data_IF_632694330618
#
_entry.id   IF_632694330618
#
_cell.length_a   1.000
_cell.length_b   1.000
_cell.length_c   1.000
_cell.angle_alpha   90.00
_cell.angle_beta   90.00
_cell.angle_gamma   90.00
#
_symmetry.space_group_name_H-M   'P 1'
#
loop_
_entity.id
_entity.type
_entity.pdbx_description
1 polymer ?
#
# COMPACT_ATOMS: atom_id res chain seq x y z
N UNK A 1 5.20 -18.87 -19.39
CA UNK A 1 4.63 -17.27 -19.72
C UNK A 1 5.29 -16.72 -18.03
N UNK A 2 6.09 -15.83 -18.29
CA UNK A 2 6.10 -14.68 -16.95
C UNK A 2 4.91 -13.83 -16.96
N UNK A 3 4.75 -13.36 -15.89
CA UNK A 3 3.76 -12.27 -15.71
C UNK A 3 4.38 -11.30 -14.54
N UNK A 4 4.04 -10.04 -15.23
CA UNK A 4 4.54 -9.07 -14.19
C UNK A 4 3.40 -8.11 -14.01
N UNK A 5 2.82 -7.41 -12.95
CA UNK A 5 2.23 -6.10 -12.57
C UNK A 5 3.03 -5.02 -12.26
N UNK A 6 3.14 -4.16 -13.18
CA UNK A 6 3.24 -2.74 -12.40
C UNK A 6 2.51 -1.97 -12.15
N UNK A 7 2.50 -1.84 -11.18
CA UNK A 7 1.53 -1.18 -10.20
C UNK A 7 1.52 0.73 -9.68
N UNK A 8 1.65 1.27 -10.77
CA UNK A 8 1.86 2.92 -10.41
C UNK A 8 1.03 3.80 -9.60
N UNK A 9 1.41 3.95 -7.84
CA UNK A 9 0.52 4.09 -6.78
C UNK A 9 -0.18 5.04 -7.53
N UNK A 10 -1.79 5.76 -6.96
CA UNK A 10 -2.23 6.90 -7.15
C UNK A 10 -1.95 8.03 -8.15
N UNK A 11 -1.14 7.29 -9.68
CA UNK A 11 -0.52 7.74 -10.93
C UNK A 11 -1.63 8.41 -11.85
N UNK A 12 -3.10 7.60 -11.91
CA UNK A 12 -4.36 8.50 -12.14
C UNK A 12 -4.63 10.04 -11.72
N UNK A 13 -4.85 11.00 -12.19
CA UNK A 13 -5.15 12.91 -11.85
C UNK A 13 -6.57 13.05 -12.36
N UNK A 14 -6.84 14.12 -11.93
CA UNK A 14 -7.81 15.25 -12.53
C UNK A 14 -7.06 15.90 -13.78
N UNK A 15 -7.97 16.80 -14.39
CA UNK A 15 -7.64 17.69 -15.38
C UNK A 15 -6.70 18.91 -14.52
N UNK A 16 -5.58 19.59 -14.74
CA UNK A 16 -4.90 20.40 -13.82
C UNK A 16 -4.62 21.47 -14.94
N UNK A 17 -5.11 22.90 -14.92
CA UNK A 17 -5.10 23.76 -15.44
C UNK A 17 -3.48 24.46 -15.84
N UNK A 18 -2.74 24.36 -14.54
CA UNK A 18 -1.40 24.68 -14.76
C UNK A 18 -0.89 23.62 -15.82
N UNK A 19 -1.36 22.79 -16.22
CA UNK A 19 -0.82 22.00 -17.22
C UNK A 19 -1.78 21.85 -18.64
N UNK A 20 -2.51 23.01 -18.93
CA UNK A 20 -3.41 23.34 -20.18
C UNK A 20 -4.52 22.85 -20.23
N UNK A 21 -4.96 21.81 -18.85
CA UNK A 21 -6.38 21.44 -18.89
C UNK A 21 -5.58 19.66 -19.12
N UNK A 22 -5.07 19.09 -19.27
CA UNK A 22 -4.38 18.02 -19.48
C UNK A 22 -4.39 16.89 -17.88
N UNK A 23 -4.33 16.37 -17.69
CA UNK A 23 -3.79 15.39 -16.74
C UNK A 23 -2.43 14.82 -16.95
N UNK A 24 -2.16 14.57 -15.26
CA UNK A 24 0.01 14.36 -15.46
C UNK A 24 0.01 13.60 -16.75
N UNK A 25 -0.51 12.22 -16.93
CA UNK A 25 -0.47 11.58 -18.11
C UNK A 25 -0.32 11.90 -19.43
N UNK A 26 -1.45 12.77 -19.32
CA UNK A 26 -1.68 13.58 -21.33
C UNK A 26 -0.48 14.54 -21.09
N UNK A 27 0.21 14.86 -19.65
CA UNK A 27 0.96 15.96 -19.76
C UNK A 27 2.50 15.25 -19.92
N UNK A 28 3.11 14.18 -19.42
CA UNK A 28 4.30 13.91 -18.80
C UNK A 28 4.33 13.47 -20.11
N UNK A 29 5.95 12.92 -20.45
CA UNK A 29 6.39 11.53 -21.87
C UNK A 29 5.95 10.44 -21.64
N UNK A 30 5.20 9.93 -22.12
CA UNK A 30 5.03 8.48 -21.36
C UNK A 30 5.18 7.71 -22.90
N UNK A 31 5.97 8.02 -23.62
CA UNK A 31 6.11 7.22 -24.93
C UNK A 31 5.92 5.69 -24.66
N UNK A 32 6.55 5.06 -23.83
CA UNK A 32 6.33 3.63 -23.49
C UNK A 32 5.33 3.06 -23.01
N UNK A 33 4.55 3.81 -22.26
CA UNK A 33 3.22 3.33 -21.93
C UNK A 33 2.23 3.48 -23.35
N UNK A 34 2.67 4.94 -24.18
CA UNK A 34 1.84 4.94 -25.31
C UNK A 34 2.40 3.36 -26.46
N UNK A 35 3.54 3.52 -25.99
CA UNK A 35 4.06 2.01 -27.41
C UNK A 35 3.17 0.77 -26.75
N UNK A 36 2.89 0.34 -25.68
CA UNK A 36 2.04 -0.49 -24.95
C UNK A 36 0.90 -0.53 -25.02
N UNK A 37 0.35 0.61 -25.30
CA UNK A 37 -1.15 0.49 -24.95
C UNK A 37 -1.72 0.70 -27.05
N UNK A 38 -0.65 0.89 -27.70
CA UNK A 38 -0.64 0.33 -29.10
C UNK A 38 -0.59 -0.71 -29.02
N UNK A 39 -0.01 -1.67 -28.81
CA UNK A 39 0.37 -3.02 -28.81
C UNK A 39 -0.16 -4.22 -28.23
N UNK A 40 -1.51 -3.73 -27.61
CA UNK A 40 -1.81 -4.24 -25.69
C UNK A 40 -3.65 -3.77 -26.14
N UNK A 41 -3.95 -3.91 -24.72
CA UNK A 41 -5.33 -4.27 -24.76
C UNK A 41 -5.93 -3.15 -23.35
N UNK A 42 -6.54 -2.18 -23.56
CA UNK A 42 -6.64 -0.88 -22.43
C UNK A 42 -7.99 -1.56 -21.52
N UNK A 43 -8.20 -1.07 -20.91
CA UNK A 43 -9.54 -0.97 -19.75
C UNK A 43 -9.34 -0.36 -18.76
N UNK A 44 -10.40 -0.42 -17.79
CA UNK A 44 -10.17 0.43 -16.54
C UNK A 44 -10.82 -0.95 -15.75
N UNK A 45 -10.15 -0.53 -14.24
CA UNK A 45 -10.43 -1.07 -12.91
C UNK A 45 -11.08 -0.52 -12.11
N UNK A 46 -11.85 -0.82 -10.95
CA UNK A 46 -12.73 -0.78 -10.20
C UNK A 46 -12.10 -1.29 -8.63
N UNK A 47 -10.64 -0.86 -8.24
CA UNK A 47 -10.15 -1.45 -6.91
C UNK A 47 -10.77 -1.48 -5.55
N UNK A 48 -11.37 -0.42 -5.56
CA UNK A 48 -12.12 -0.48 -4.50
C UNK A 48 -13.72 -0.58 -4.31
N UNK A 49 -13.91 -1.75 -4.86
CA UNK A 49 -15.49 -1.68 -5.18
C UNK A 49 -16.46 -1.62 -4.14
N UNK A 50 -17.83 -1.85 -4.41
CA UNK A 50 -18.86 -1.41 -3.59
C UNK A 50 -18.97 -0.60 -2.41
N UNK A 51 -18.37 0.72 -2.95
CA UNK A 51 -18.13 1.82 -1.80
C UNK A 51 -16.85 1.44 -0.71
N UNK A 52 -16.19 1.11 -0.76
CA UNK A 52 -14.93 0.37 0.17
C UNK A 52 -13.95 2.00 -0.36
N UNK A 53 -13.52 2.47 1.07
CA UNK A 53 -12.05 3.38 1.19
C UNK A 53 -11.20 3.12 0.21
N UNK A 54 -10.58 3.62 -0.83
CA UNK A 54 -9.64 3.33 -1.76
C UNK A 54 -8.72 3.38 -1.34
N UNK A 55 -8.23 3.12 0.55
CA UNK A 55 -6.64 2.78 0.65
C UNK A 55 -6.23 1.88 0.19
N UNK A 56 -4.34 2.02 0.01
CA UNK A 56 -3.54 1.34 -0.71
C UNK A 56 -3.81 -0.12 -0.17
N UNK A 57 -4.14 -0.36 0.79
CA UNK A 57 -4.16 -1.70 1.53
C UNK A 57 -5.43 -2.45 0.41
N UNK A 58 -6.65 -1.79 0.40
CA UNK A 58 -7.73 -2.58 -0.46
C UNK A 58 -7.68 -2.30 -1.72
N UNK A 59 -6.82 -1.72 -2.16
CA UNK A 59 -6.70 -1.32 -3.59
C UNK A 59 -5.92 -2.40 -4.06
N UNK A 60 -4.65 -2.37 -3.61
CA UNK A 60 -3.42 -3.63 -3.89
C UNK A 60 -3.99 -5.21 -3.65
N UNK A 61 -5.05 -5.24 -2.53
CA UNK A 61 -5.49 -6.36 -2.21
C UNK A 61 -6.32 -7.03 -3.38
N UNK A 62 -6.96 -5.91 -3.75
CA UNK A 62 -7.42 -6.50 -5.39
C UNK A 62 -6.51 -6.53 -6.17
N UNK A 63 -5.90 -5.62 -6.86
CA UNK A 63 -5.00 -5.82 -7.74
C UNK A 63 -4.50 -7.36 -7.61
N UNK A 64 -4.19 -7.90 -6.86
CA UNK A 64 -3.22 -9.23 -6.87
C UNK A 64 -4.52 -10.40 -6.83
N UNK A 65 -5.48 -9.98 -6.78
CA UNK A 65 -6.62 -11.10 -6.92
C UNK A 65 -7.11 -11.82 -5.74
N UNK A 66 -7.33 -10.79 -4.68
CA UNK A 66 -8.02 -11.19 -3.53
C UNK A 66 -9.21 -9.80 -3.24
N UNK A 67 -10.07 -10.65 -2.57
CA UNK A 67 -11.47 -9.89 -2.43
C UNK A 67 -11.45 -9.48 -1.05
N UNK A 68 -11.38 -7.80 -0.92
CA UNK A 68 -11.51 -7.12 0.11
C UNK A 68 -12.52 -7.10 1.15
N UNK A 69 -13.51 -7.74 0.74
CA UNK A 69 -14.62 -8.25 1.59
C UNK A 69 -14.29 -9.51 2.33
N UNK A 70 -13.70 -10.18 1.97
CA UNK A 70 -13.49 -11.46 1.97
C UNK A 70 -12.17 -11.64 2.95
N UNK A 71 -11.59 -10.67 2.40
CA UNK A 71 -10.09 -11.10 3.32
C UNK A 71 -9.31 -9.74 3.63
N UNK A 72 -9.69 -8.91 3.34
CA UNK A 72 -9.41 -7.51 4.42
C UNK A 72 -9.86 -7.56 5.73
N UNK A 73 -8.70 -7.36 6.72
CA UNK A 73 -9.16 -8.09 7.98
C UNK A 73 -8.35 -6.43 8.73
N UNK A 74 -8.01 -5.58 7.69
CA UNK A 74 -7.67 -4.18 8.72
C UNK A 74 -6.11 -3.81 8.22
N UNK A 75 -5.68 -3.00 8.67
CA UNK A 75 -4.38 -2.60 8.19
C UNK A 75 -2.75 -2.56 9.00
N UNK A 76 -3.60 -2.80 10.14
CA UNK A 76 -2.52 -3.04 11.23
C UNK A 76 -2.16 -4.78 10.92
N UNK A 77 -2.63 -5.77 10.49
CA UNK A 77 -1.84 -6.71 10.36
C UNK A 77 -1.26 -6.90 9.02
N UNK A 78 -1.42 -6.40 8.00
CA UNK A 78 -0.50 -6.16 7.02
C UNK A 78 0.71 -5.56 7.25
N UNK A 79 1.17 -4.45 8.13
CA UNK A 79 2.26 -4.02 8.47
C UNK A 79 2.90 -4.74 9.08
N UNK A 80 2.49 -5.63 9.94
CA UNK A 80 3.26 -6.75 11.16
C UNK A 80 3.43 -7.76 10.65
N UNK A 81 2.58 -8.25 9.22
CA UNK A 81 3.12 -9.22 8.61
C UNK A 81 4.96 -8.50 7.62
N UNK A 82 4.56 -7.28 6.66
CA UNK A 82 5.78 -6.84 6.35
C UNK A 82 7.22 -6.56 7.74
N UNK A 83 6.67 -6.42 8.34
CA UNK A 83 8.23 -6.47 9.47
C UNK A 83 9.03 -8.30 9.83
N UNK A 84 7.46 -9.22 9.56
CA UNK A 84 7.93 -10.36 9.45
C UNK A 84 7.39 -10.69 10.99
N UNK A 85 6.59 -10.23 11.59
CA UNK A 85 6.20 -10.61 12.46
C UNK A 85 4.94 -11.34 12.19
N UNK A 86 4.31 -12.70 13.04
CA UNK A 86 3.55 -14.09 12.75
C UNK A 86 2.24 -13.29 13.46
N UNK A 87 1.15 -13.10 12.70
CA UNK A 87 -0.30 -13.51 13.83
C UNK A 87 -0.55 -14.85 13.75
N UNK A 88 -1.07 -15.50 15.03
CA UNK A 88 -2.07 -16.50 14.73
C UNK A 88 -3.45 -16.12 14.77
N UNK A 89 -4.40 -17.50 14.11
CA UNK A 89 -5.60 -17.07 13.82
C UNK A 89 -6.61 -15.95 15.01
N UNK A 90 -6.68 -16.15 16.26
CA UNK A 90 -6.61 -15.05 17.32
C UNK A 90 -6.32 -13.73 17.76
N UNK A 91 -5.24 -13.60 17.19
CA UNK A 91 -4.74 -12.62 17.10
C UNK A 91 -5.20 -11.53 16.91
N UNK A 92 -4.76 -9.76 17.67
CA UNK A 92 -5.20 -8.65 16.42
C UNK A 92 -4.03 -7.98 17.13
N UNK A 93 -3.63 -7.02 15.78
CA UNK A 93 -2.55 -6.16 15.27
C UNK A 93 -3.38 -4.81 15.58
N UNK A 94 -2.88 -3.83 15.79
CA UNK A 94 -2.72 -2.71 16.18
C UNK A 94 -2.20 -1.78 15.71
N UNK A 95 -1.82 -0.73 15.06
CA UNK A 95 -0.60 0.30 14.80
C UNK A 95 -0.59 1.11 16.51
N UNK A 96 0.49 0.59 16.75
CA UNK A 96 0.55 2.15 17.62
C UNK A 96 1.90 2.85 17.83
N UNK A 97 0.85 4.04 17.64
CA UNK A 97 1.45 5.65 17.70
C UNK A 97 1.97 6.27 18.85
N UNK A 98 3.46 6.63 19.02
CA UNK A 98 4.02 7.28 20.32
C UNK A 98 3.33 8.92 19.64
N UNK A 99 2.45 9.41 20.74
CA UNK A 99 1.99 10.56 20.64
C UNK A 99 2.24 11.56 21.71
N UNK A 100 1.66 13.12 21.09
CA UNK A 100 1.98 14.08 22.08
C UNK A 100 0.38 14.60 22.47
N UNK A 101 0.30 14.59 23.84
CA UNK A 101 -1.09 15.15 24.16
C UNK A 101 -0.85 16.33 25.05
N UNK A 102 -1.43 17.14 25.11
CA UNK A 102 -1.73 18.71 25.77
C UNK A 102 -1.38 18.15 27.53
N UNK A 103 -0.46 19.02 27.92
CA UNK A 103 -0.53 19.13 29.26
C UNK A 103 -1.46 18.47 30.10
N UNK A 104 -2.93 18.70 29.80
CA UNK A 104 -3.86 18.65 30.60
C UNK A 104 -4.50 17.19 30.34
N UNK A 105 -3.84 16.66 29.14
CA UNK A 105 -4.10 15.31 28.39
C UNK A 105 -5.03 14.82 28.26
N UNK A 106 -5.62 16.02 27.31
CA UNK A 106 -6.99 16.43 27.26
C UNK A 106 -7.01 16.19 24.97
N UNK A 107 -5.95 17.26 24.89
CA UNK A 107 -6.29 17.38 23.54
C UNK A 107 -4.93 16.66 22.71
N UNK A 108 -4.92 16.19 21.78
CA UNK A 108 -4.19 15.22 20.81
C UNK A 108 -3.60 16.75 20.00
N UNK A 109 -2.10 16.83 21.00
CA UNK A 109 -1.25 17.98 19.97
C UNK A 109 -0.54 17.63 18.88
N UNK A 110 -0.15 16.41 18.69
CA UNK A 110 0.83 15.67 18.06
C UNK A 110 0.78 14.07 17.91
N UNK A 111 0.49 14.17 16.47
CA UNK A 111 0.38 12.32 16.37
C UNK A 111 1.49 11.68 16.17
N UNK A 112 2.72 12.34 15.82
CA UNK A 112 4.08 11.48 15.62
C UNK A 112 5.07 12.35 16.91
N UNK A 113 4.65 12.38 17.77
CA UNK A 113 4.66 13.34 19.11
C UNK A 113 6.55 13.86 18.37
N UNK A 114 6.08 15.06 17.69
CA UNK A 114 7.31 15.96 17.06
C UNK A 114 8.00 15.57 16.16
N UNK A 115 7.39 14.56 15.52
CA UNK A 115 8.75 12.98 15.01
C UNK A 115 10.01 12.93 15.66
N UNK A 116 9.41 12.02 16.98
CA UNK A 116 10.29 11.07 17.89
C UNK A 116 11.07 10.56 16.93
N UNK A 117 12.45 10.69 17.73
CA UNK A 117 13.35 9.94 16.55
C UNK A 117 13.76 8.26 17.07
N UNK A 118 14.04 7.82 16.35
CA UNK A 118 13.96 6.31 15.98
C UNK A 118 14.64 5.60 17.59
N UNK A 119 15.70 5.98 18.17
CA UNK A 119 16.41 5.61 19.11
C UNK A 119 15.17 5.79 20.18
N UNK A 120 15.03 6.85 20.43
CA UNK A 120 13.82 7.14 21.57
C UNK A 120 12.67 6.30 21.15
N UNK A 121 11.93 6.15 20.17
CA UNK A 121 11.23 5.65 20.03
C UNK A 121 11.43 3.69 20.48
N UNK A 122 12.03 3.10 19.88
CA UNK A 122 12.61 2.17 20.01
C UNK A 122 13.13 1.44 22.03
N UNK A 123 13.35 2.88 22.73
CA UNK A 123 13.46 3.00 24.20
C UNK A 123 11.83 2.87 24.59
N UNK A 124 10.92 3.83 24.13
CA UNK A 124 9.63 3.48 24.46
C UNK A 124 9.01 2.38 24.38
N UNK A 125 8.64 1.60 23.71
CA UNK A 125 8.78 0.47 23.06
C UNK A 125 9.35 -0.72 23.61
N UNK A 126 10.79 -0.99 24.03
CA UNK A 126 11.04 -1.59 25.05
C UNK A 126 10.36 -1.61 26.49
N UNK A 127 10.71 -0.37 27.26
CA UNK A 127 9.50 0.22 28.42
C UNK A 127 8.10 -0.30 28.43
N UNK A 128 7.52 -0.18 27.17
CA UNK A 128 6.11 -0.92 26.73
C UNK A 128 6.67 -2.43 27.34
N UNK A 129 6.66 -3.03 26.59
CA UNK A 129 7.23 -4.61 26.64
C UNK A 129 7.15 -4.86 28.45
N UNK A 130 8.40 -4.21 28.81
CA UNK A 130 8.71 -4.28 30.26
C UNK A 130 7.08 -4.08 30.70
N UNK A 131 6.87 -3.65 30.80
CA UNK A 131 5.29 -3.32 31.47
C UNK A 131 4.31 -4.00 31.65
N UNK A 132 4.08 -4.51 29.80
CA UNK A 132 3.16 -5.90 29.39
C UNK A 132 3.55 -7.27 29.69
N UNK A 133 4.68 -7.15 29.90
CA UNK A 133 5.54 -8.75 29.88
C UNK A 133 4.42 -9.83 30.00
N UNK A 134 3.10 -9.42 31.17
CA UNK A 134 2.61 -10.86 31.50
C UNK A 134 1.49 -10.84 31.17
N UNK A 135 0.72 -9.89 30.29
CA UNK A 135 -0.69 -9.31 29.62
C UNK A 135 -0.89 -10.03 28.61
N UNK A 136 0.04 -10.66 27.74
CA UNK A 136 -0.22 -11.13 26.38
C UNK A 136 -0.23 -10.11 25.22
N UNK A 137 0.12 -8.95 25.64
CA UNK A 137 0.93 -7.95 24.78
C UNK A 137 1.97 -7.76 24.19
N UNK A 138 2.24 -7.69 22.70
CA UNK A 138 3.73 -7.15 22.69
C UNK A 138 3.70 -6.35 21.82
N UNK A 139 4.86 -5.60 22.08
CA UNK A 139 4.87 -4.33 20.95
C UNK A 139 6.06 -4.23 19.96
N UNK A 140 6.28 -3.77 18.75
CA UNK A 140 7.05 -3.66 18.36
C UNK A 140 7.63 -2.69 17.32
N UNK A 141 8.76 -2.39 17.65
CA UNK A 141 9.30 -1.03 16.94
C UNK A 141 9.39 -0.95 15.51
N UNK A 142 8.67 0.03 15.25
CA UNK A 142 8.75 0.15 13.64
C UNK A 142 9.71 1.67 13.18
N UNK A 143 8.89 2.91 12.73
CA UNK A 143 10.06 3.74 12.35
C UNK A 143 9.31 4.85 13.05
N UNK A 144 10.43 5.34 13.81
CA UNK A 144 10.16 6.72 14.67
C UNK A 144 8.92 6.19 15.41
N UNK A 145 7.47 7.07 15.29
CA UNK A 145 6.48 7.38 16.24
C UNK A 145 5.34 5.73 15.83
N UNK A 146 5.77 5.35 14.53
CA UNK A 146 4.90 4.37 14.23
C UNK A 146 5.32 3.16 14.56
N UNK A 147 4.40 2.00 15.24
CA UNK A 147 5.21 1.28 15.88
C UNK A 147 3.64 0.13 15.60
N UNK A 148 3.95 -1.19 16.04
CA UNK A 148 2.72 -2.48 15.85
C UNK A 148 2.54 -2.65 17.72
N UNK A 149 1.25 -3.02 17.84
CA UNK A 149 1.01 -3.48 19.11
C UNK A 149 0.53 -5.00 18.81
N UNK A 150 0.71 -6.00 19.26
CA UNK A 150 -0.04 -7.37 19.26
C UNK A 150 -0.46 -7.86 20.51
N UNK A 151 -2.10 -7.91 20.56
CA UNK A 151 -2.81 -8.84 21.41
C UNK A 151 -3.05 -10.18 21.07
N UNK A 152 -2.32 -11.13 21.92
CA UNK A 152 -2.72 -12.58 21.79
C UNK A 152 -4.31 -13.12 22.33
N UNK A 153 -4.80 -13.32 21.06
CA UNK A 153 -5.96 -14.78 21.60
C UNK A 153 -6.67 -13.46 21.82
N UNK A 154 -7.52 -12.41 21.07
CA UNK A 154 -8.23 -11.71 21.36
C UNK A 154 -9.85 -11.90 20.47
N UNK A 155 -10.60 -11.41 21.01
CA UNK A 155 -12.06 -11.44 20.61
C UNK A 155 -12.69 -10.50 20.41
N UNK A 156 -12.66 -9.69 19.30
CA UNK A 156 -12.65 -7.90 19.66
C UNK A 156 -13.29 -7.59 18.23
N UNK A 157 -14.22 -6.20 18.47
CA UNK A 157 -14.85 -6.09 17.38
C UNK A 157 -15.01 -4.61 17.76
N UNK A 158 -13.56 -3.90 17.06
CA UNK A 158 -13.52 -2.12 18.16
C UNK A 158 -13.46 -1.23 16.19
N UNK A 159 -14.28 -0.33 17.25
CA UNK A 159 -13.68 1.27 16.22
C UNK A 159 -12.44 1.62 16.79
N UNK A 160 -11.39 2.44 15.87
CA UNK A 160 -10.08 3.06 16.73
C UNK A 160 -10.53 4.06 15.52
N UNK A 161 -9.71 5.45 16.13
CA UNK A 161 -9.48 6.55 15.19
C UNK A 161 -8.17 6.30 14.87
N UNK A 162 -7.86 6.86 13.52
CA UNK A 162 -6.86 7.45 13.05
C UNK A 162 -6.48 8.62 13.52
N UNK A 163 -4.69 8.80 14.02
CA UNK A 163 -4.15 9.97 15.00
C UNK A 163 -4.20 11.45 14.57
N UNK A 164 -4.17 10.77 13.77
CA UNK A 164 -3.87 12.13 12.55
C UNK A 164 -5.06 12.87 11.97
N UNK A 165 -5.97 12.08 11.90
CA UNK A 165 -7.09 12.97 11.55
C UNK A 165 -8.03 13.62 12.74
N UNK A 166 -7.14 13.89 14.28
CA UNK A 166 -7.72 14.32 15.42
C UNK A 166 -6.93 15.13 16.17
N UNK A 167 -5.94 15.73 14.82
CA UNK A 167 -4.82 16.45 15.53
C UNK A 167 -5.73 18.06 16.08
N UNK A 168 -5.14 18.77 17.09
CA UNK A 168 -6.23 19.74 17.98
C UNK A 168 -7.04 19.71 18.47
N UNK A 169 -8.24 18.22 18.26
CA UNK A 169 -8.94 17.82 19.04
C UNK A 169 -9.24 17.15 20.22
N UNK A 170 -10.16 17.47 20.84
CA UNK A 170 -10.40 16.44 22.19
C UNK A 170 -10.49 15.19 21.74
N UNK A 171 -9.74 14.00 22.49
CA UNK A 171 -9.39 12.77 22.27
C UNK A 171 -10.72 11.62 22.99
N UNK A 172 -11.08 12.00 23.91
CA UNK A 172 -12.40 11.38 24.63
C UNK A 172 -13.58 10.89 23.71
N UNK A 173 -13.59 11.53 22.83
CA UNK A 173 -15.05 11.16 21.66
C UNK A 173 -13.87 10.21 20.84
N UNK A 174 -12.57 10.08 20.84
CA UNK A 174 -12.16 9.40 19.86
C UNK A 174 -11.34 8.06 20.62
N UNK A 175 -11.61 7.84 21.64
CA UNK A 175 -10.81 6.54 21.99
C UNK A 175 -11.76 5.31 21.57
N UNK A 176 -11.15 4.11 21.19
CA UNK A 176 -11.71 3.08 20.81
C UNK A 176 -13.03 2.37 21.66
N UNK A 177 -13.58 2.33 20.46
CA UNK A 177 -15.27 1.90 20.90
C UNK A 177 -15.78 -0.03 20.97
N UNK A 178 -16.64 -0.04 21.38
CA UNK A 178 -16.83 -1.81 20.98
C UNK A 178 -16.65 -2.54 21.62
N UNK A 179 -17.05 -3.82 21.12
CA UNK A 179 -16.40 -5.44 21.76
C UNK A 179 -14.68 -5.70 22.23
N UNK A 180 -14.51 -5.16 23.53
CA UNK A 180 -13.23 -4.98 24.11
C UNK A 180 -12.45 -3.47 24.49
N UNK A 181 -13.25 -2.90 23.79
CA UNK A 181 -12.62 -1.38 24.32
C UNK A 181 -12.14 -1.61 25.56
N UNK A 182 -12.73 -2.05 26.54
CA UNK A 182 -12.35 -1.49 27.89
C UNK A 182 -10.77 -1.97 28.14
N UNK A 183 -10.49 -3.31 27.53
CA UNK A 183 -9.05 -3.62 27.81
C UNK A 183 -8.19 -2.69 26.60
N UNK A 184 -8.80 -2.38 25.48
CA UNK A 184 -7.75 -1.41 25.05
C UNK A 184 -7.42 -0.17 25.82
N UNK A 185 -8.87 0.48 26.19
CA UNK A 185 -8.44 1.90 27.29
C UNK A 185 -7.59 1.52 28.28
N UNK A 186 -7.71 0.28 29.09
CA UNK A 186 -6.77 0.10 30.05
C UNK A 186 -5.27 -0.01 29.98
N UNK A 187 -5.34 -0.62 28.38
CA UNK A 187 -3.99 -0.56 27.92
C UNK A 187 -3.33 0.92 27.41
N UNK A 188 -3.83 1.79 27.12
CA UNK A 188 -3.96 3.25 26.75
C UNK A 188 -3.77 3.82 28.11
N UNK A 189 -4.61 3.81 29.34
CA UNK A 189 -4.11 4.34 30.59
C UNK A 189 -2.95 3.57 31.14
N UNK A 190 -3.01 2.70 31.37
CA UNK A 190 -1.21 1.67 31.85
C UNK A 190 -0.38 2.39 31.26
N UNK A 191 -0.45 2.38 29.72
CA UNK A 191 0.89 2.42 28.95
C UNK A 191 0.98 3.90 29.23
N UNK A 192 0.51 4.85 29.74
CA UNK A 192 0.70 6.47 30.13
C UNK A 192 1.66 6.53 31.67
N UNK A 193 2.34 5.58 31.73
CA UNK A 193 2.98 5.17 33.35
C UNK A 193 4.40 5.34 33.08
N UNK A 194 4.60 4.82 31.71
CA UNK A 194 6.22 4.84 31.15
C UNK A 194 6.73 6.46 31.10
N UNK A 195 5.76 7.24 30.60
CA UNK A 195 6.04 8.59 30.13
C UNK A 195 6.17 9.74 31.11
N UNK A 196 5.97 9.82 32.84
CA UNK A 196 5.63 10.56 33.91
C UNK A 196 7.27 11.24 33.44
N UNK A 197 8.30 10.38 33.41
CA UNK A 197 9.54 10.76 33.94
C UNK A 197 10.08 11.59 32.87
N UNK A 198 9.50 11.95 31.88
CA UNK A 198 9.81 12.61 30.40
C UNK A 198 10.98 12.10 29.57
N UNK A 199 11.34 10.83 29.97
CA UNK A 199 12.61 10.60 29.07
C UNK A 199 12.69 9.86 27.49
N UNK A 200 11.27 10.39 27.00
CA UNK A 200 11.29 9.83 25.19
C UNK A 200 10.23 10.99 25.06
N UNK A 201 11.58 12.43 24.85
CA UNK A 201 11.72 13.76 24.36
C UNK A 201 10.02 14.12 24.41
N UNK A 202 8.83 14.48 23.71
CA UNK A 202 7.57 15.12 23.57
C UNK A 202 6.80 13.90 23.76
N UNK A 203 6.88 12.59 23.26
CA UNK A 203 6.01 11.09 23.67
C UNK A 203 5.77 11.58 24.86
N UNK A 204 4.22 11.73 25.20
CA UNK A 204 3.61 11.42 26.29
C UNK A 204 2.92 10.55 26.41
N UNK A 205 2.11 10.11 25.10
CA UNK A 205 0.83 8.49 25.48
C UNK A 205 1.70 7.73 23.75
N UNK A 206 0.29 6.77 24.31
CA UNK A 206 0.33 5.64 23.33
C UNK A 206 -0.91 6.00 22.19
N UNK A 207 -1.44 5.90 21.17
CA UNK A 207 -2.44 5.71 20.50
C UNK A 207 -2.57 4.61 19.93
N UNK A 208 -3.64 3.47 19.79
CA UNK A 208 -3.59 2.16 19.30
C UNK A 208 -4.96 2.28 18.36
N UNK A 209 -4.44 2.23 16.82
CA UNK A 209 -5.82 2.16 15.53
C UNK A 209 -5.35 1.30 14.69
N UNK A 210 -5.87 1.27 13.77
CA UNK A 210 -5.96 0.57 11.99
C UNK A 210 -6.07 -0.89 12.68
N UNK A 211 -6.95 -1.43 13.54
CA UNK A 211 -7.05 -2.66 14.15
C UNK A 211 -7.50 -3.92 13.38
N UNK A 212 -6.68 -4.98 13.31
CA UNK A 212 -7.21 -6.02 12.54
C UNK A 212 -6.77 -7.68 12.88
N UNK A 213 -7.61 -8.66 12.51
CA UNK A 213 -7.07 -10.15 12.86
C UNK A 213 -5.92 -10.00 11.80
N UNK A 214 -5.75 -11.76 12.04
CA UNK A 214 -4.43 -12.09 10.50
C UNK A 214 -5.78 -12.64 9.25
N UNK A 215 -5.16 -11.42 8.02
CA UNK A 215 -5.66 -11.34 7.42
C UNK A 215 -5.82 -13.35 6.67
N UNK A 216 -6.66 -14.54 5.96
CA UNK A 216 -6.98 -15.64 5.86
C UNK A 216 -6.51 -15.41 4.37
N UNK A 217 -5.52 -15.44 3.85
CA UNK A 217 -5.55 -15.54 2.30
C UNK A 217 -4.80 -16.72 2.45
N UNK A 218 -5.44 -17.38 1.08
CA UNK A 218 -4.94 -18.36 0.36
C UNK A 218 -3.71 -17.76 -0.05
N UNK A 219 -2.46 -19.01 -0.34
CA UNK A 219 -1.33 -18.44 -1.08
C UNK A 219 -1.49 -18.51 -2.35
N UNK A 220 -0.70 -17.50 -2.85
CA UNK A 220 -0.46 -17.07 -4.31
C UNK A 220 -0.84 -18.27 -5.62
N UNK A 221 -0.13 -19.03 -4.94
CA UNK A 221 0.22 -20.72 -5.50
C UNK A 221 -0.68 -21.18 -5.56
N UNK A 222 -1.62 -21.43 -4.29
CA UNK A 222 -2.37 -21.99 -4.53
C UNK A 222 -3.89 -21.36 -5.05
N UNK A 223 -3.90 -20.59 -5.49
CA UNK A 223 -5.12 -19.46 -6.12
C UNK A 223 -4.68 -19.80 -7.64
N UNK A 224 -3.79 -19.76 -8.11
CA UNK A 224 -3.21 -19.50 -9.45
C UNK A 224 -2.10 -20.51 -9.88
N UNK A 225 -1.66 -21.17 -9.29
CA UNK A 225 -0.41 -22.36 -9.51
C UNK A 225 1.16 -21.44 -10.09
N UNK A 226 0.88 -20.22 -9.67
CA UNK A 226 2.07 -19.87 -9.40
C UNK A 226 2.55 -19.27 -8.60
N UNK A 227 3.85 -19.13 -8.61
CA UNK A 227 5.30 -18.71 -7.77
C UNK A 227 5.62 -17.33 -8.08
N UNK A 228 5.32 -16.59 -6.93
CA UNK A 228 4.91 -15.14 -6.89
C UNK A 228 5.91 -14.23 -6.12
N UNK A 229 6.49 -13.03 -6.52
CA UNK A 229 7.41 -12.30 -5.79
C UNK A 229 6.30 -10.83 -5.72
N UNK A 230 6.70 -10.33 -4.56
CA UNK A 230 6.30 -8.94 -4.51
C UNK A 230 7.79 -7.79 -3.96
N UNK A 231 7.48 -6.65 -4.84
CA UNK A 231 8.99 -5.62 -4.35
C UNK A 231 8.06 -4.25 -4.58
N UNK A 232 8.17 -3.76 -3.51
CA UNK A 232 7.62 -2.45 -3.04
C UNK A 232 8.44 -1.66 -2.11
N UNK A 233 8.32 -0.57 -1.88
CA UNK A 233 9.01 0.86 -0.72
C UNK A 233 7.97 0.33 0.68
N UNK A 234 6.36 0.71 0.55
CA UNK A 234 5.65 0.69 1.24
C UNK A 234 5.19 -0.92 1.78
N UNK A 235 5.33 -0.52 3.11
CA UNK A 235 5.17 -1.76 4.16
C UNK A 235 3.71 -2.46 3.87
N UNK A 236 2.59 -2.23 3.74
CA UNK A 236 1.20 -2.56 3.54
C UNK A 236 1.59 -3.55 2.04
N UNK A 237 2.20 -3.38 1.12
CA UNK A 237 2.06 -4.13 -0.10
C UNK A 237 2.91 -5.38 0.27
N UNK A 238 4.27 -5.25 0.99
CA UNK A 238 5.32 -6.62 1.17
C UNK A 238 4.04 -7.17 2.46
N UNK A 239 3.42 -6.59 3.55
CA UNK A 239 2.47 -7.52 4.18
C UNK A 239 1.33 -8.07 3.87
N UNK A 240 1.01 -8.12 2.47
CA UNK A 240 -0.15 -8.34 1.88
C UNK A 240 0.41 -9.49 1.21
N UNK A 241 1.94 -9.28 0.13
CA UNK A 241 2.37 -10.56 -0.60
C UNK A 241 3.39 -11.51 0.84
N UNK A 242 3.42 -10.99 1.53
CA UNK A 242 3.61 -12.47 3.31
C UNK A 242 2.84 -13.19 2.89
N UNK A 243 1.53 -12.09 3.40
CA UNK A 243 0.26 -13.52 3.89
C UNK A 243 -0.12 -14.22 2.56
N UNK A 244 -0.06 -13.97 1.52
CA UNK A 244 -0.21 -14.36 0.38
C UNK A 244 0.77 -15.54 0.00
N UNK A 245 1.91 -15.61 0.87
CA UNK A 245 2.70 -16.99 0.71
C UNK A 245 4.05 -16.46 -0.73
N UNK A 246 3.99 -14.79 -1.05
CA UNK A 246 4.91 -14.46 -2.08
C UNK A 246 6.31 -14.35 -1.30
N UNK A 247 7.29 -13.64 -1.90
CA UNK A 247 9.05 -13.75 -2.11
C UNK A 247 8.87 -11.94 -1.80
N UNK A 248 9.43 -11.73 -0.50
CA UNK A 248 9.15 -10.04 -0.53
C UNK A 248 10.92 -10.03 -1.06
N UNK A 249 10.84 -9.22 -2.08
CA UNK A 249 12.60 -8.55 -2.39
C UNK A 249 12.80 -6.98 -1.96
N UNK A 250 13.70 -6.90 -1.24
CA UNK A 250 14.10 -5.83 -0.67
C UNK A 250 15.15 -5.16 -1.95
N UNK A 251 14.49 -4.03 -2.10
CA UNK A 251 15.90 -3.26 -3.59
C UNK A 251 16.41 -1.72 -2.69
N UNK A 252 17.57 -2.03 -2.55
CA UNK A 252 18.58 -0.72 -2.07
C UNK A 252 18.11 0.40 -2.61
N UNK A 253 18.20 1.07 -1.59
CA UNK A 253 17.12 3.07 -2.80
C UNK A 253 15.98 2.46 -2.92
N UNK A 254 15.41 1.89 -2.77
CA UNK A 254 13.44 2.24 -2.83
C UNK A 254 12.97 3.08 -1.48
N UNK A 255 12.95 4.51 -1.67
CA UNK A 255 12.33 4.89 -0.84
C UNK A 255 10.99 5.01 -0.93
N UNK A 256 10.42 4.90 -2.19
CA UNK A 256 8.71 5.36 -2.04
C UNK A 256 8.58 6.52 -2.64
N UNK A 257 9.29 7.84 -2.60
CA UNK A 257 9.32 8.89 -2.87
C UNK A 257 10.30 9.51 -4.34
N UNK A 258 9.89 10.58 -5.11
CA UNK A 258 10.80 10.68 -6.08
C UNK A 258 12.21 10.07 -6.33
N UNK A 259 12.59 10.38 -5.53
CA UNK A 259 14.52 10.13 -5.04
C UNK A 259 14.99 8.60 -4.98
N UNK A 260 13.52 7.62 -5.33
CA UNK A 260 13.26 6.82 -5.03
C UNK A 260 14.49 5.43 -6.28
N UNK A 261 15.16 4.51 -5.90
CA UNK A 261 15.64 3.50 -7.14
C UNK A 261 14.82 3.16 -8.16
N UNK A 262 14.58 4.08 -9.19
CA UNK A 262 13.44 3.32 -9.91
C UNK A 262 13.94 2.05 -11.44
N UNK A 263 15.37 2.42 -11.60
CA UNK A 263 16.00 1.23 -12.34
C UNK A 263 16.11 0.40 -11.23
N UNK A 264 16.92 0.29 -10.19
CA UNK A 264 17.04 -1.19 -9.26
C UNK A 264 15.65 -1.92 -9.08
N UNK A 265 14.43 -0.92 -8.93
CA UNK A 265 13.24 -1.88 -8.92
C UNK A 265 12.83 -2.46 -10.14
N UNK A 266 12.99 -2.07 -11.16
CA UNK A 266 13.19 -2.84 -12.84
C UNK A 266 13.84 -3.85 -12.68
N UNK A 267 15.44 -3.95 -12.62
CA UNK A 267 16.73 -4.52 -12.76
C UNK A 267 15.88 -6.11 -11.87
N UNK A 268 15.86 -5.74 -10.43
CA UNK A 268 15.55 -6.87 -8.98
C UNK A 268 13.76 -7.66 -9.66
N UNK A 269 12.93 -6.65 -10.39
CA UNK A 269 12.19 -7.30 -11.14
C UNK A 269 12.56 -8.27 -11.80
N UNK A 270 13.02 -8.06 -13.19
CA UNK A 270 13.53 -8.97 -13.96
C UNK A 270 14.55 -10.23 -13.54
N UNK A 271 15.66 -9.62 -12.50
CA UNK A 271 16.02 -10.99 -11.85
C UNK A 271 15.23 -11.72 -11.30
N UNK A 272 14.03 -11.31 -10.51
CA UNK A 272 13.29 -12.44 -9.58
C UNK A 272 12.30 -13.43 -10.68
N UNK A 273 12.63 -13.53 -12.01
CA UNK A 273 11.21 -14.07 -12.72
C UNK A 273 12.79 -15.38 -12.89
N UNK A 274 13.93 -15.39 -12.73
CA UNK A 274 14.97 -16.40 -12.43
C UNK A 274 13.77 -17.56 -11.37
N UNK A 275 13.32 -17.19 -10.47
CA UNK A 275 13.01 -18.28 -9.39
C UNK A 275 11.51 -17.72 -8.96
N UNK A 276 10.83 -16.77 -9.55
CA UNK A 276 9.12 -16.84 -9.90
C UNK A 276 8.58 -16.65 -11.20
N UNK A 277 7.85 -17.09 -11.26
CA UNK A 277 6.34 -16.78 -12.42
C UNK A 277 5.74 -15.35 -12.27
N UNK A 278 5.28 -15.15 -11.34
CA UNK A 278 4.65 -13.88 -11.11
C UNK A 278 5.46 -12.81 -10.49
N UNK A 279 5.62 -11.33 -10.83
CA UNK A 279 6.05 -10.13 -9.80
C UNK A 279 4.87 -9.13 -10.00
N UNK A 280 4.76 -8.77 -8.53
CA UNK A 280 4.34 -7.63 -8.50
C UNK A 280 5.41 -6.30 -8.03
N UNK A 281 5.39 -5.68 -9.28
CA UNK A 281 6.21 -4.32 -8.33
C UNK A 281 5.68 -2.55 -8.33
N UNK A 282 5.46 -2.53 -7.51
CA UNK A 282 5.28 -1.57 -7.15
C UNK A 282 5.72 -0.21 -6.78
N UNK A 283 5.49 1.05 -7.37
CA UNK A 283 5.95 2.56 -7.27
C UNK A 283 5.05 3.25 -6.76
N UNK A 284 5.90 3.99 -5.40
CA UNK A 284 5.03 4.93 -4.52
C UNK A 284 4.66 6.48 -5.44
N UNK A 285 6.09 6.48 -5.74
CA UNK A 285 6.27 8.12 -6.13
C UNK A 285 5.54 8.65 -6.63
N UNK A 286 4.45 7.93 -7.64
CA UNK A 286 3.31 9.66 -7.99
C UNK A 286 2.49 9.48 -6.97
N UNK A 287 1.75 8.43 -6.05
CA UNK A 287 0.96 8.91 -4.93
C UNK A 287 1.49 9.69 -4.24
N UNK A 288 2.65 9.81 -3.44
CA UNK A 288 3.63 10.83 -2.38
C UNK A 288 3.28 12.70 -3.28
N UNK A 289 3.35 12.05 -4.14
CA UNK A 289 3.61 13.61 -5.32
C UNK A 289 2.09 14.03 -5.00
N UNK A 290 1.01 12.85 -5.12
CA UNK A 290 -0.25 13.78 -5.21
C UNK A 290 -0.84 14.30 -3.56
N UNK A 291 -0.30 13.70 -2.99
CA UNK A 291 -0.72 14.02 -1.01
C UNK A 291 0.31 15.44 -1.26
N UNK A 292 1.26 15.26 -1.68
CA UNK A 292 2.12 16.57 -1.34
C UNK A 292 1.53 17.91 -2.31
N UNK A 293 0.85 17.43 -3.52
CA UNK A 293 0.05 18.62 -4.46
C UNK A 293 0.80 19.07 -5.60
N UNK A 294 1.69 18.40 -5.95
CA UNK A 294 3.02 18.45 -6.54
C UNK A 294 3.04 17.63 -7.96
N UNK A 295 2.35 19.38 -8.49
CA UNK A 295 2.42 18.46 -10.39
C UNK A 295 3.82 18.28 -10.70
N UNK A 296 5.06 18.85 -10.35
CA UNK A 296 6.55 18.66 -11.06
C UNK A 296 6.87 17.13 -10.44
N UNK A 297 6.88 16.84 -9.55
CA UNK A 297 7.25 15.74 -8.96
C UNK A 297 6.26 14.44 -9.33
N UNK A 298 4.73 14.75 -9.52
CA UNK A 298 3.62 13.81 -9.98
C UNK A 298 4.32 13.61 -11.26
N UNK A 299 4.63 14.32 -12.51
CA UNK A 299 4.76 14.76 -14.08
C UNK A 299 6.35 14.18 -14.27
N UNK A 300 7.39 13.89 -12.79
CA UNK A 300 8.86 13.50 -13.11
C UNK A 300 8.65 12.34 -12.64
N UNK A 301 7.45 11.56 -11.73
CA UNK A 301 7.51 10.22 -11.44
C UNK A 301 6.54 9.38 -12.07
N UNK A 302 5.86 9.95 -13.15
CA UNK A 302 5.66 9.69 -14.50
C UNK A 302 6.59 8.87 -15.39
N UNK A 303 7.52 10.43 -16.13
CA UNK A 303 8.32 10.12 -16.98
C UNK A 303 9.53 9.19 -16.12
N UNK A 304 9.95 9.15 -15.01
CA UNK A 304 10.72 8.04 -14.81
C UNK A 304 10.56 6.80 -14.88
N UNK A 305 9.14 6.34 -14.03
CA UNK A 305 8.52 5.01 -15.06
C UNK A 305 8.65 4.88 -16.02
N UNK A 306 7.97 5.66 -17.07
CA UNK A 306 8.50 5.88 -18.15
C UNK A 306 9.69 5.40 -19.06
N UNK A 307 10.51 6.34 -18.82
CA UNK A 307 11.65 5.94 -19.55
C UNK A 307 13.05 5.15 -19.10
N UNK A 308 12.70 5.38 -17.76
CA UNK A 308 14.01 4.56 -16.41
C UNK A 308 13.15 2.94 -16.04
N UNK A 309 12.12 2.96 -15.90
CA UNK A 309 11.53 1.68 -15.36
C UNK A 309 11.15 0.94 -16.71
N UNK A 310 10.66 1.28 -17.60
CA UNK A 310 9.79 0.42 -18.80
C UNK A 310 10.66 -0.19 -19.86
N UNK A 311 11.70 0.28 -20.40
CA UNK A 311 12.75 -0.31 -20.85
C UNK A 311 13.59 -1.48 -20.21
N UNK A 312 13.63 -1.50 -19.02
CA UNK A 312 14.28 -2.31 -18.14
C UNK A 312 13.59 -3.63 -18.44
N UNK A 313 12.15 -3.20 -17.85
CA UNK A 313 11.42 -4.16 -17.74
C UNK A 313 11.12 -4.83 -19.02
N UNK A 314 10.52 -4.53 -20.14
CA UNK A 314 10.36 -5.04 -21.31
C UNK A 314 11.35 -5.86 -21.69
N UNK A 315 12.61 -4.76 -22.18
CA UNK A 315 13.65 -6.17 -22.15
C UNK A 315 13.91 -6.99 -21.56
N UNK A 316 13.62 -7.17 -20.41
CA UNK A 316 14.08 -8.17 -19.47
C UNK A 316 13.50 -9.27 -20.02
N UNK A 317 11.84 -9.21 -19.69
CA UNK A 317 10.68 -9.79 -19.73
C UNK A 317 10.99 -10.54 -21.17
N UNK A 318 11.53 -10.26 -22.21
CA UNK A 318 11.52 -10.59 -23.67
C UNK A 318 12.59 -11.79 -23.51
N UNK A 319 13.44 -11.43 -22.59
CA UNK A 319 14.96 -12.94 -22.47
C UNK A 319 14.29 -13.89 -21.48
N UNK A 320 13.27 -14.25 -21.25
CA UNK A 320 12.29 -14.77 -20.45
C UNK A 320 11.20 -15.83 -21.69
N UNK A 321 11.32 -15.33 -22.79
CA UNK A 321 10.53 -16.09 -24.05
C UNK A 321 9.22 -15.44 -23.52
N UNK A 322 7.88 -15.94 -23.32
CA UNK A 322 6.38 -15.43 -23.26
C UNK A 322 6.60 -14.76 -22.11
N UNK A 323 6.01 -13.56 -22.00
CA UNK A 323 5.50 -12.72 -21.22
C UNK A 323 4.35 -11.85 -21.10
N UNK A 324 3.45 -11.69 -19.93
CA UNK A 324 2.48 -10.53 -20.04
C UNK A 324 2.78 -9.60 -19.25
N UNK A 325 2.53 -8.56 -19.21
CA UNK A 325 2.64 -7.41 -18.45
C UNK A 325 1.09 -6.54 -18.63
N UNK A 326 1.08 -6.40 -16.83
CA UNK A 326 -0.35 -5.66 -16.72
C UNK A 326 0.19 -4.18 -16.11
N UNK A 327 -0.04 -3.08 -16.30
CA UNK A 327 0.28 -1.60 -16.04
C UNK A 327 -1.15 -1.06 -15.38
N UNK A 328 -0.75 -0.62 -14.47
CA UNK A 328 -2.42 0.34 -13.34
C UNK A 328 -1.76 0.76 -12.56
N UNK A 329 -2.40 2.21 -12.52
CA UNK A 329 -2.32 2.10 -10.95
C UNK A 329 -3.71 1.47 -9.82
N UNK A 330 -3.67 1.79 -8.56
CA UNK A 330 -4.54 1.23 -7.73
C UNK A 330 -5.41 2.36 -7.61
N UNK A 331 -5.64 3.83 -7.12
CA UNK A 331 -6.75 4.59 -7.09
C UNK A 331 -5.85 5.89 -7.56
N UNK A 332 -6.85 6.77 -7.93
CA UNK A 332 -6.44 8.15 -8.59
C UNK A 332 -6.24 9.03 -7.07
N UNK A 333 -5.36 9.74 -7.03
CA UNK A 333 -4.37 10.53 -5.98
C UNK A 333 -4.42 12.34 -7.00
N UNK A 334 -5.51 12.56 -6.97
CA UNK A 334 -5.18 13.95 -7.98
C UNK A 334 -4.56 15.08 -7.04
N UNK A 335 -3.98 15.99 -7.60
CA UNK A 335 -3.15 16.74 -7.28
C UNK A 335 -3.83 17.95 -6.23
N UNK A 336 -4.70 18.50 -7.20
CA UNK A 336 -5.95 19.10 -6.73
C UNK A 336 -6.51 18.76 -5.13
N UNK A 337 -6.67 17.53 -4.97
CA UNK A 337 -7.58 17.10 -3.97
C UNK A 337 -6.58 16.17 -2.87
N UNK A 338 -5.51 15.78 -3.04
CA UNK A 338 -4.32 15.52 -2.07
C UNK A 338 -4.70 14.12 -1.43
N UNK A 339 -5.54 13.28 -1.96
CA UNK A 339 -6.13 11.88 -1.14
C UNK A 339 -6.79 11.16 -2.23
N UNK A 340 -6.69 9.95 -1.98
CA UNK A 340 -7.18 9.24 -3.00
C UNK A 340 -8.90 9.45 -3.15
N UNK A 341 -8.96 9.06 -4.41
CA UNK A 341 -10.55 8.81 -5.18
C UNK A 341 -10.75 7.42 -5.72
N UNK A 342 -11.96 7.55 -5.19
CA UNK A 342 -13.09 6.17 -5.58
C UNK A 342 -13.07 6.20 -7.21
N UNK A 343 -12.68 6.38 -8.39
CA UNK A 343 -12.51 6.29 -9.23
C UNK A 343 -12.07 5.18 -10.51
N UNK A 344 -12.16 4.70 -11.21
CA UNK A 344 -11.79 3.65 -12.21
C UNK A 344 -10.62 3.72 -12.30
N UNK A 345 -9.51 3.35 -12.23
CA UNK A 345 -8.38 3.29 -13.18
C UNK A 345 -7.92 2.91 -14.57
N UNK A 346 -7.18 3.79 -15.26
CA UNK A 346 -7.00 2.73 -16.55
C UNK A 346 -5.85 1.83 -16.60
N UNK A 347 -5.99 1.11 -17.25
CA UNK A 347 -5.16 -0.02 -17.37
C UNK A 347 -4.70 -0.24 -18.34
N UNK A 348 -3.42 -1.57 -18.77
CA UNK A 348 -2.87 -2.10 -20.12
C UNK A 348 -2.62 -3.33 -19.72
N UNK A 349 -2.94 -4.18 -20.75
CA UNK A 349 -2.21 -5.35 -20.61
C UNK A 349 -1.27 -5.47 -22.18
N UNK A 350 -0.45 -6.20 -22.19
CA UNK A 350 0.85 -5.97 -23.05
C UNK A 350 1.20 -7.19 -23.06
N UNK A 351 1.86 -7.68 -24.20
CA UNK A 351 2.57 -8.89 -24.53
C UNK A 351 2.07 -10.16 -25.30
N UNK A 352 2.30 -11.51 -24.63
CA UNK A 352 1.94 -13.06 -25.73
C UNK A 352 0.53 -12.86 -25.29
N UNK A 353 -0.27 -13.45 -26.19
CA UNK A 353 -1.84 -13.67 -26.23
C UNK A 353 -2.64 -12.31 -25.93
N UNK A 354 -1.86 -11.31 -26.36
CA UNK A 354 -2.87 -9.66 -26.37
C UNK A 354 -2.81 -9.69 -27.77
N UNK A 355 -4.22 -9.53 -28.35
CA UNK A 355 -4.75 -8.84 -29.51
C UNK A 355 -4.78 -7.64 -29.83
N UNK A 356 -3.84 -6.59 -30.06
CA UNK A 356 -4.08 -5.01 -29.29
C UNK A 356 -5.69 -4.66 -30.16
N UNK A 357 -6.03 -3.11 -28.84
CA UNK A 357 -7.32 -2.75 -29.12
C UNK A 357 -6.89 -1.45 -30.52
N UNK A 358 -8.06 -0.75 -29.81
CA UNK A 358 -7.55 0.73 -31.15
C UNK A 358 -7.01 2.04 -30.35
N UNK A 359 -6.90 2.05 -29.12
CA UNK A 359 -5.99 2.87 -28.04
C UNK A 359 -4.44 3.27 -28.66
N UNK A 360 -3.85 4.60 -29.17
CA UNK A 360 -2.61 4.55 -29.12
C UNK A 360 -1.96 5.49 -27.96
N UNK A 361 -2.83 6.03 -27.34
CA UNK A 361 -2.12 6.61 -26.09
C UNK A 361 -2.68 6.17 -24.52
N UNK A 362 -1.67 6.06 -23.45
CA UNK A 362 -2.80 5.76 -22.17
C UNK A 362 -2.50 6.90 -21.32
N UNK A 363 -4.08 6.95 -21.09
CA UNK A 363 -4.42 7.90 -20.06
C UNK A 363 -5.52 7.73 -19.82
N UNK A 364 -6.62 8.84 -18.34
CA UNK A 364 -7.20 8.33 -17.84
C UNK A 364 -9.10 8.46 -18.99
N UNK A 365 -8.49 8.88 -20.12
CA UNK A 365 -9.78 8.59 -21.32
C UNK A 365 -9.32 7.57 -22.30
N UNK A 366 -8.66 6.85 -22.20
CA UNK A 366 -8.58 5.36 -23.07
C UNK A 366 -10.00 4.99 -23.67
N UNK A 367 -10.29 4.82 -24.69
CA UNK A 367 -11.52 3.66 -24.77
C UNK A 367 -11.26 2.51 -24.42
N UNK A 368 -11.98 1.65 -23.15
CA UNK A 368 -11.91 0.19 -22.53
C UNK A 368 -12.67 -0.91 -23.81
N UNK A 369 -11.41 -1.91 -23.39
CA UNK A 369 -11.88 -3.03 -24.30
C UNK A 369 -12.38 -3.90 -23.01
N UNK A 370 -11.72 -3.90 -21.68
CA UNK A 370 -12.71 -4.48 -20.52
C UNK A 370 -13.27 -3.55 -19.76
N UNK A 371 -13.51 -3.54 -18.73
CA UNK A 371 -14.02 -2.65 -17.29
C UNK A 371 -14.22 -3.67 -16.29
N UNK A 372 -13.40 -3.62 -15.32
CA UNK A 372 -13.69 -4.74 -13.91
C UNK A 372 -13.89 -4.26 -12.67
N UNK A 373 -15.22 -3.97 -12.82
CA UNK A 373 -16.36 -3.51 -11.41
C UNK A 373 -15.84 -3.72 -10.33
N UNK A 374 -15.68 -5.12 -10.41
CA UNK A 374 -14.74 -6.42 -9.17
C UNK A 374 -13.37 -6.31 -9.23
N UNK A 375 -12.72 -5.16 -9.03
CA UNK A 375 -11.14 -4.71 -9.37
C UNK A 375 -10.29 -6.27 -9.35
N UNK A 376 -10.55 -7.20 -7.85
CA UNK A 376 -10.28 -8.01 -7.82
C UNK A 376 -10.18 -9.55 -8.62
N UNK A 377 -11.04 -9.53 -9.93
CA UNK A 377 -11.40 -10.08 -10.98
C UNK A 377 -10.19 -10.26 -11.86
N UNK A 378 -9.22 -8.87 -11.53
CA UNK A 378 -8.07 -8.54 -13.19
C UNK A 378 -7.11 -9.84 -13.14
N UNK A 379 -6.38 -9.98 -11.57
CA UNK A 379 -5.78 -11.30 -11.62
C UNK A 379 -6.28 -12.13 -12.61
N UNK A 380 -7.44 -13.08 -12.06
CA UNK A 380 -7.57 -13.90 -12.65
C UNK A 380 -7.89 -14.06 -14.44
N UNK A 381 -8.07 -12.76 -15.10
CA UNK A 381 -8.49 -12.29 -15.98
C UNK A 381 -7.21 -12.53 -16.77
N UNK A 382 -5.88 -11.67 -16.17
CA UNK A 382 -4.97 -11.51 -16.35
C UNK A 382 -4.08 -12.99 -16.60
N UNK A 383 -4.41 -13.37 -15.81
CA UNK A 383 -3.33 -14.60 -15.75
C UNK A 383 -4.08 -15.65 -16.45
N UNK A 384 -5.47 -15.97 -16.33
CA UNK A 384 -5.75 -17.61 -16.59
C UNK A 384 -6.26 -17.15 -18.23
N UNK A 385 -6.82 -16.02 -18.70
CA UNK A 385 -6.59 -16.33 -20.46
C UNK A 385 -5.87 -16.57 -21.62
N UNK A 386 -6.09 -17.23 -22.04
CA UNK A 386 -5.14 -17.62 -23.12
C UNK A 386 -4.79 -16.60 -24.29
N UNK A 387 -6.11 -15.87 -24.68
CA UNK A 387 -6.01 -14.78 -25.48
C UNK A 387 -6.85 -13.66 -24.78
N UNK A 388 -6.03 -12.57 -24.83
CA UNK A 388 -6.89 -11.24 -24.14
C UNK A 388 -7.34 -10.48 -25.51
N UNK A 389 -8.92 -10.17 -25.92
CA UNK A 389 -8.57 -9.19 -27.37
C UNK A 389 -9.47 -7.94 -27.04
N UNK A 390 -8.50 -7.16 -27.66
CA UNK A 390 -8.98 -5.76 -27.85
C UNK A 390 -10.27 -5.53 -28.60
#
# INVERSE_FOLDING_TARGET
MKYLVLLCDGMSDHKIDELGGKTVMQYADTSNFDLMASGGVCGFIRTAHGGLYPGSDICNLSVMGYDPFKYYTGRSPLEAGAMGISLGEKDMAFRCNLVTLTDDRLVMDDFSAHHISGDTAKKAIAALNELFKDDGVEFYAGVGYRNIMIIRNADFELKTTPPHDIMGQEIEKYLPTGKGSDKINAILTKASDIFKDNAYERANAIWLWGEGGRPMLPSFEEMYGLKGSVIAAVDLIKGIGAFAGMNIINVPGATGFIDTNFEGKAEYAVKAFNDSDYVFLHVEAPDEAGHMGSIEEKVRAVENINGRMLPILLDGLRSFGDFRILVTPDHPTPVKIRTHVNEPVPAIIYGSGVEADSNKEYNEFIKPSFFMEEGYRIAQYFLKSAVIKG
#
